data_IF_974857232611
#
_entry.id   IF_974857232611
#
_cell.length_a   1.000
_cell.length_b   1.000
_cell.length_c   1.000
_cell.angle_alpha   90.00
_cell.angle_beta   90.00
_cell.angle_gamma   90.00
#
_symmetry.space_group_name_H-M   'P 1'
#
loop_
_entity.id
_entity.type
_entity.pdbx_description
1 polymer ?
#
# COMPACT_ATOMS: atom_id res chain seq x y z
N UNK A 1 -6.98 25.94 -8.06
CA UNK A 1 -6.21 26.05 -9.03
C UNK A 1 -7.63 26.57 -10.48
N UNK A 2 -7.44 27.68 -11.04
CA UNK A 2 -8.40 28.08 -12.14
C UNK A 2 -8.05 27.62 -13.42
N UNK A 3 -9.30 27.11 -14.34
CA UNK A 3 -9.34 26.50 -15.22
C UNK A 3 -8.01 27.14 -15.93
N UNK A 4 -7.96 28.57 -16.51
CA UNK A 4 -7.18 29.03 -16.99
C UNK A 4 -5.93 28.78 -16.49
N UNK A 5 -5.45 28.79 -15.24
CA UNK A 5 -3.94 28.81 -15.17
C UNK A 5 -3.06 27.12 -15.09
N UNK A 6 -4.06 26.16 -15.24
CA UNK A 6 -3.93 24.96 -15.83
C UNK A 6 -3.93 25.39 -17.37
N UNK A 7 -4.18 25.72 -17.93
CA UNK A 7 -4.00 25.81 -19.22
C UNK A 7 -2.84 26.63 -19.48
N UNK A 8 -1.89 27.78 -18.58
CA UNK A 8 -1.19 28.43 -18.60
C UNK A 8 -0.22 28.06 -18.66
N UNK A 9 -0.41 26.95 -17.18
CA UNK A 9 0.56 26.37 -16.94
C UNK A 9 1.17 24.95 -18.08
N UNK A 10 0.28 24.32 -18.36
CA UNK A 10 0.14 23.22 -19.39
C UNK A 10 1.09 23.57 -20.23
N UNK A 11 0.76 24.39 -21.25
CA UNK A 11 1.40 25.09 -22.49
C UNK A 11 2.97 25.81 -22.23
N UNK A 12 2.66 26.62 -21.22
CA UNK A 12 4.20 27.60 -21.10
C UNK A 12 4.83 26.88 -20.28
N UNK A 13 4.83 26.13 -19.47
CA UNK A 13 5.29 25.42 -18.42
C UNK A 13 6.23 24.42 -19.88
N UNK A 14 5.36 23.27 -20.53
CA UNK A 14 5.51 22.37 -21.45
C UNK A 14 6.77 22.95 -21.95
N UNK A 15 6.67 23.86 -22.77
CA UNK A 15 7.63 24.94 -23.73
C UNK A 15 8.94 25.32 -23.11
N UNK A 16 8.37 25.70 -21.64
CA UNK A 16 10.05 25.78 -21.33
C UNK A 16 10.38 24.17 -20.74
N UNK A 17 9.60 23.54 -20.63
CA UNK A 17 10.53 22.14 -20.70
C UNK A 17 10.49 21.58 -22.15
N UNK A 18 10.25 21.70 -22.93
CA UNK A 18 11.18 21.25 -24.58
C UNK A 18 12.05 21.97 -24.50
N UNK A 19 12.50 23.43 -24.35
CA UNK A 19 13.98 23.98 -24.56
C UNK A 19 14.61 23.83 -23.63
N UNK A 20 14.47 23.19 -22.65
CA UNK A 20 15.60 22.78 -21.63
C UNK A 20 15.79 21.17 -21.52
N UNK A 21 14.81 21.13 -22.67
CA UNK A 21 15.33 19.41 -23.00
C UNK A 21 16.31 19.15 -23.84
N UNK A 22 17.27 18.19 -23.69
CA UNK A 22 17.92 17.48 -24.90
C UNK A 22 17.36 16.49 -25.48
N UNK A 23 17.24 16.17 -26.90
CA UNK A 23 16.96 15.70 -28.05
C UNK A 23 17.04 14.33 -27.63
N UNK A 24 18.35 13.80 -26.76
CA UNK A 24 18.78 12.59 -26.54
C UNK A 24 18.29 12.05 -24.69
N UNK A 25 17.29 12.85 -24.31
CA UNK A 25 16.51 12.17 -23.15
C UNK A 25 15.32 11.86 -23.93
N UNK A 26 14.76 11.91 -24.85
CA UNK A 26 13.83 11.31 -25.66
C UNK A 26 14.18 10.34 -26.20
N UNK A 27 15.10 10.57 -27.63
CA UNK A 27 15.69 9.20 -28.57
C UNK A 27 16.16 8.10 -27.53
N UNK A 28 16.76 8.52 -25.97
CA UNK A 28 16.83 6.75 -25.60
C UNK A 28 16.08 5.90 -24.96
N UNK A 29 14.66 6.49 -25.39
CA UNK A 29 13.45 5.41 -25.07
C UNK A 29 12.50 5.53 -25.71
N UNK A 30 12.66 5.71 -27.20
CA UNK A 30 11.44 6.06 -28.10
C UNK A 30 11.39 4.43 -28.46
N UNK A 31 12.23 3.68 -28.72
CA UNK A 31 11.90 2.16 -29.53
C UNK A 31 11.13 1.41 -28.28
N UNK A 32 12.01 1.49 -27.34
CA UNK A 32 11.28 0.48 -25.87
C UNK A 32 11.49 0.78 -24.65
N UNK A 33 10.78 0.03 -23.85
CA UNK A 33 10.47 0.25 -22.33
C UNK A 33 11.46 -0.54 -21.93
N UNK A 34 11.85 -0.52 -20.52
CA UNK A 34 12.74 -1.77 -20.04
C UNK A 34 12.85 -1.84 -18.53
N UNK A 35 11.64 -0.98 -17.71
CA UNK A 35 11.82 -0.87 -16.15
C UNK A 35 12.28 -2.25 -15.32
N UNK A 36 13.26 -2.07 -14.56
CA UNK A 36 13.23 -3.11 -13.48
C UNK A 36 12.09 -3.64 -12.42
N UNK A 37 11.51 -2.72 -12.39
CA UNK A 37 10.29 -2.39 -11.17
C UNK A 37 9.13 -2.26 -11.71
N UNK A 38 7.95 -2.76 -11.82
CA UNK A 38 7.11 -2.56 -11.39
C UNK A 38 6.58 -1.96 -10.04
N UNK A 39 5.98 -0.82 -9.71
CA UNK A 39 5.29 -0.42 -8.59
C UNK A 39 3.79 0.04 -9.26
N UNK A 40 3.38 -0.32 -8.18
CA UNK A 40 1.66 -0.49 -7.67
C UNK A 40 1.24 0.55 -6.64
N UNK A 41 1.21 1.50 -6.59
CA UNK A 41 1.06 2.91 -5.31
C UNK A 41 -0.42 3.21 -5.44
N UNK A 42 -1.00 4.56 -4.21
CA UNK A 42 -2.66 4.74 -4.32
C UNK A 42 -2.20 5.79 -5.63
N UNK A 43 -3.20 6.16 -6.07
CA UNK A 43 -3.64 7.47 -6.96
C UNK A 43 -3.37 8.67 -5.51
N UNK A 44 -3.64 9.00 -4.16
CA UNK A 44 -2.90 9.97 -3.56
C UNK A 44 -2.59 10.52 -4.17
N UNK A 45 -2.27 11.98 -4.30
CA UNK A 45 -2.00 13.19 -5.34
C UNK A 45 -0.92 14.04 -4.20
N UNK A 46 -0.10 13.57 -3.54
CA UNK A 46 0.42 13.33 -2.22
C UNK A 46 1.91 12.43 -2.05
N UNK A 47 1.53 11.51 -3.11
CA UNK A 47 2.89 10.80 -3.04
C UNK A 47 3.95 10.84 -4.23
N UNK A 48 5.02 11.42 -3.85
CA UNK A 48 5.43 11.93 -4.29
C UNK A 48 6.42 10.95 -5.73
N UNK A 49 6.52 11.31 -6.73
CA UNK A 49 7.55 10.50 -7.93
C UNK A 49 9.51 10.75 -7.46
N UNK A 50 9.35 11.20 -6.84
CA UNK A 50 11.10 10.90 -6.26
C UNK A 50 11.32 9.97 -5.18
N UNK A 51 10.57 9.52 -4.69
CA UNK A 51 10.28 8.25 -3.34
C UNK A 51 11.71 8.12 -2.95
N UNK A 52 12.35 7.09 -4.19
CA UNK A 52 13.44 6.20 -4.27
C UNK A 52 14.65 6.89 -4.74
N UNK A 53 14.82 8.16 -5.08
CA UNK A 53 15.74 9.37 -4.80
C UNK A 53 16.10 9.19 -6.07
N UNK A 54 15.49 8.58 -7.20
CA UNK A 54 16.50 8.44 -8.54
C UNK A 54 15.58 9.01 -9.33
N UNK A 55 15.54 9.26 -10.68
CA UNK A 55 15.13 9.73 -12.31
C UNK A 55 14.06 8.04 -12.23
N UNK A 56 12.85 8.11 -12.54
CA UNK A 56 12.09 6.78 -12.44
C UNK A 56 11.79 6.47 -14.03
N UNK A 57 12.35 7.41 -14.87
CA UNK A 57 11.76 7.42 -16.38
C UNK A 57 12.69 6.48 -16.59
N UNK A 58 12.06 5.31 -17.77
CA UNK A 58 12.03 3.66 -18.07
C UNK A 58 12.74 2.56 -16.81
N UNK A 59 12.40 3.32 -15.70
CA UNK A 59 13.13 2.31 -14.43
C UNK A 59 12.14 1.79 -13.72
N UNK A 60 10.49 2.98 -13.86
CA UNK A 60 9.76 1.93 -13.14
C UNK A 60 8.39 2.52 -13.93
N UNK A 61 7.80 0.78 -14.27
CA UNK A 61 6.53 0.76 -14.80
C UNK A 61 5.39 1.22 -13.55
N UNK A 62 5.15 2.57 -13.27
CA UNK A 62 4.28 2.68 -12.43
C UNK A 62 2.77 2.68 -12.47
N UNK A 63 1.67 1.77 -11.64
CA UNK A 63 0.11 1.81 -11.42
C UNK A 63 0.05 2.36 -10.19
N UNK A 64 -0.97 3.47 -10.67
CA UNK A 64 -2.25 3.99 -9.36
C UNK A 64 -3.35 4.10 -9.63
N UNK A 65 -4.06 3.29 -7.96
CA UNK A 65 -5.49 3.39 -8.14
C UNK A 65 -5.40 3.73 -6.72
N UNK A 66 -6.87 3.84 -6.39
CA UNK A 66 -6.92 4.35 -4.81
C UNK A 66 -7.12 2.92 -3.41
N UNK A 67 -5.89 3.05 -2.77
CA UNK A 67 -5.76 1.94 -1.83
C UNK A 67 -4.96 1.08 -2.59
N UNK A 68 -3.89 1.36 -3.90
CA UNK A 68 -2.84 0.82 -4.31
C UNK A 68 -3.35 -1.11 -4.50
N UNK A 69 -4.47 -1.04 -4.95
CA UNK A 69 -4.91 -2.64 -5.03
C UNK A 69 -5.12 -3.46 -6.11
N UNK A 70 -4.65 -4.43 -6.02
CA UNK A 70 -3.88 -5.18 -6.61
C UNK A 70 -4.95 -5.74 -8.31
N UNK A 71 -6.15 -6.16 -7.44
CA UNK A 71 -7.30 -6.77 -8.29
C UNK A 71 -7.79 -5.79 -8.84
N UNK A 72 -7.40 -4.63 -9.21
CA UNK A 72 -8.42 -3.26 -9.75
C UNK A 72 -7.69 -2.75 -11.33
N UNK A 73 -6.19 -3.28 -11.21
CA UNK A 73 -5.79 -2.97 -12.79
C UNK A 73 -5.08 -4.08 -12.92
N UNK A 74 -5.41 -5.53 -12.96
CA UNK A 74 -4.62 -6.54 -13.19
C UNK A 74 -4.45 -6.53 -14.81
N UNK A 75 -4.72 -5.93 -15.61
CA UNK A 75 -4.33 -5.76 -17.24
C UNK A 75 -2.88 -5.24 -17.44
N UNK A 76 -2.57 -3.86 -16.59
CA UNK A 76 -1.52 -3.27 -16.33
C UNK A 76 -0.42 -3.88 -15.86
N UNK A 77 -1.09 -4.58 -14.86
CA UNK A 77 0.03 -5.08 -13.78
C UNK A 77 0.45 -6.64 -15.18
N UNK A 78 -0.49 -6.95 -15.51
CA UNK A 78 -0.10 -8.01 -16.35
C UNK A 78 0.99 -7.80 -17.40
N UNK A 79 0.75 -6.74 -17.96
CA UNK A 79 1.66 -6.54 -19.22
C UNK A 79 3.09 -6.22 -18.73
N UNK A 80 3.56 -5.54 -17.71
CA UNK A 80 4.73 -5.28 -16.75
C UNK A 80 5.69 -6.22 -16.73
N UNK A 81 4.57 -7.26 -15.65
CA UNK A 81 5.38 -8.15 -15.14
C UNK A 81 5.69 -9.52 -16.48
N UNK A 82 4.63 -9.72 -17.15
CA UNK A 82 4.75 -11.15 -18.13
C UNK A 82 5.52 -10.78 -19.27
N UNK A 83 4.54 -9.20 -19.95
CA UNK A 83 5.19 -8.83 -21.30
C UNK A 83 6.82 -7.97 -20.85
N UNK A 84 6.73 -7.22 -20.24
CA UNK A 84 7.92 -6.57 -19.59
C UNK A 84 9.35 -7.13 -18.89
N UNK A 85 8.76 -8.51 -18.41
CA UNK A 85 9.20 -9.16 -17.46
C UNK A 85 9.95 -8.21 -16.34
N UNK A 86 9.24 -7.35 -15.81
CA UNK A 86 9.95 -6.82 -14.50
C UNK A 86 10.31 -7.60 -13.43
N UNK A 87 11.25 -7.74 -12.84
CA UNK A 87 11.78 -8.65 -11.92
C UNK A 87 11.50 -8.03 -10.70
N UNK A 88 11.16 -7.18 -10.31
CA UNK A 88 10.99 -6.72 -9.09
C UNK A 88 8.94 -5.81 -9.14
N UNK A 89 8.38 -6.46 -8.10
CA UNK A 89 6.67 -6.06 -8.04
C UNK A 89 6.62 -4.68 -7.06
N UNK A 90 6.76 -4.02 -6.85
CA UNK A 90 6.77 -3.04 -5.37
C UNK A 90 5.18 -2.58 -5.20
N UNK A 91 4.76 -3.08 -4.55
CA UNK A 91 3.26 -2.44 -4.04
C UNK A 91 3.83 -1.44 -2.56
N UNK A 92 3.24 -0.24 -2.93
CA UNK A 92 3.73 1.07 -1.92
C UNK A 92 2.16 1.27 -1.08
N UNK A 93 1.78 0.95 -0.31
CA UNK A 93 0.93 1.88 0.54
C UNK A 93 1.70 3.44 1.01
N UNK A 94 0.65 4.08 1.85
CA UNK A 94 1.22 5.23 2.71
C UNK A 94 0.19 5.38 3.71
N UNK A 95 0.93 5.86 4.56
CA UNK A 95 0.07 6.48 6.41
C UNK A 95 -0.53 7.36 5.29
N UNK A 96 -2.01 7.41 6.76
CA UNK A 96 -3.21 8.32 6.06
C UNK A 96 -3.82 8.49 5.12
N UNK A 97 -3.96 7.30 4.26
CA UNK A 97 -4.55 6.82 3.09
C UNK A 97 -6.08 7.14 3.30
N UNK A 98 -6.81 8.10 2.34
CA UNK A 98 -7.91 8.27 2.36
C UNK A 98 -9.17 7.11 1.70
N UNK A 99 -8.24 6.22 0.67
CA UNK A 99 -9.01 5.24 0.85
C UNK A 99 -9.25 4.27 1.45
N UNK A 100 -7.94 3.80 2.74
CA UNK A 100 -7.65 3.08 3.76
C UNK A 100 -8.68 3.66 4.48
N UNK A 101 -8.60 4.37 4.97
CA UNK A 101 -9.62 5.64 6.14
C UNK A 101 -11.35 5.36 5.66
N UNK A 102 -11.27 5.41 3.92
CA UNK A 102 -12.75 5.39 3.92
C UNK A 102 -13.10 3.74 4.04
N UNK A 103 -12.59 2.78 3.71
CA UNK A 103 -12.76 1.73 3.95
C UNK A 103 -13.39 1.19 5.64
N UNK A 104 -12.32 1.75 6.18
CA UNK A 104 -12.50 1.41 8.12
C UNK A 104 -13.38 1.95 8.42
N UNK A 105 -14.12 2.95 8.20
CA UNK A 105 -15.16 3.93 8.71
C UNK A 105 -16.94 2.90 7.77
N UNK A 106 -16.55 2.37 6.56
CA UNK A 106 -17.39 2.19 5.99
C UNK A 106 -17.91 0.60 6.37
N UNK A 107 -16.88 -0.31 7.35
CA UNK A 107 -16.84 -1.31 7.75
C UNK A 107 -17.04 -1.21 8.99
N UNK A 108 -16.87 -0.42 10.10
CA UNK A 108 -17.21 0.32 11.41
C UNK A 108 -18.57 0.47 11.36
N UNK A 109 -19.08 0.94 10.11
CA UNK A 109 -20.71 1.28 10.18
C UNK A 109 -21.16 0.32 10.03
N UNK A 110 -21.43 -0.65 9.30
CA UNK A 110 -22.01 -2.32 9.37
C UNK A 110 -21.56 -3.03 10.65
N UNK A 111 -20.93 -2.84 11.32
CA UNK A 111 -20.52 -3.62 12.56
C UNK A 111 -21.96 -3.04 13.41
N UNK A 112 -22.14 -1.04 13.57
CA UNK A 112 -23.19 -0.83 14.03
C UNK A 112 -24.41 -1.36 13.83
N UNK A 113 -24.81 -1.31 12.73
CA UNK A 113 -26.18 -1.62 12.21
C UNK A 113 -26.75 -3.45 12.47
N UNK A 114 -25.60 -4.11 12.83
CA UNK A 114 -25.40 -5.49 13.19
C UNK A 114 -25.65 -5.27 14.82
N UNK A 115 -25.18 -4.44 15.38
CA UNK A 115 -25.62 -3.81 17.15
C UNK A 115 -27.04 -3.45 17.44
N UNK A 116 -27.24 -2.43 16.36
CA UNK A 116 -28.70 -2.04 16.57
C UNK A 116 -29.75 -2.82 16.29
N UNK A 117 -29.44 -3.79 15.13
CA UNK A 117 -30.48 -4.74 15.04
C UNK A 117 -30.55 -5.98 15.61
N UNK A 118 -29.48 -6.19 16.73
CA UNK A 118 -29.78 -7.33 17.74
C UNK A 118 -30.69 -7.17 19.40
N UNK A 119 -30.78 -5.69 18.85
CA UNK A 119 -31.70 -4.82 20.18
C UNK A 119 -32.88 -5.16 20.21
N UNK A 120 -33.76 -5.20 18.63
CA UNK A 120 -34.92 -5.65 17.67
C UNK A 120 -35.20 -7.01 17.43
N UNK A 121 -36.14 -7.62 17.95
CA UNK A 121 -37.01 -8.91 18.10
C UNK A 121 -36.26 -9.92 18.43
N UNK A 122 -36.85 -10.64 19.91
CA UNK A 122 -37.50 -12.00 19.92
C UNK A 122 -36.31 -12.74 19.37
N UNK A 123 -36.11 -14.22 20.04
CA UNK A 123 -35.24 -15.31 20.15
C UNK A 123 -36.31 -15.98 18.84
N UNK A 124 -35.89 -16.65 17.64
CA UNK A 124 -36.40 -17.60 17.06
C UNK A 124 -35.50 -18.69 16.89
N UNK A 125 -35.80 -19.70 17.62
CA UNK A 125 -34.41 -20.43 17.75
C UNK A 125 -34.77 -21.85 15.90
N UNK A 126 -33.57 -21.41 15.41
CA UNK A 126 -33.64 -22.73 14.46
C UNK A 126 -32.16 -23.05 14.36
N UNK A 127 -32.85 -24.16 14.72
CA UNK A 127 -31.58 -25.42 15.14
C UNK A 127 -30.64 -25.95 13.40
N UNK A 128 -29.58 -25.90 13.71
CA UNK A 128 -29.13 -26.30 12.44
C UNK A 128 -27.64 -25.38 12.03
N UNK A 129 -26.87 -26.87 12.62
CA UNK A 129 -25.12 -26.15 13.18
C UNK A 129 -24.28 -25.34 11.91
N UNK A 130 -23.53 -24.47 12.16
CA UNK A 130 -22.39 -24.12 11.98
C UNK A 130 -21.73 -22.97 12.83
N UNK A 131 -20.53 -23.51 13.32
CA UNK A 131 -19.81 -22.65 14.55
C UNK A 131 -19.69 -21.04 13.27
N UNK A 132 -20.57 -19.72 13.85
CA UNK A 132 -19.92 -18.57 13.64
C UNK A 132 -18.82 -17.99 14.42
N UNK A 133 -17.71 -18.31 14.57
CA UNK A 133 -16.62 -17.52 14.96
C UNK A 133 -16.86 -15.85 14.92
N UNK A 134 -16.79 -15.33 15.83
CA UNK A 134 -15.98 -14.24 16.35
C UNK A 134 -16.92 -12.59 16.00
N UNK A 135 -17.13 -11.77 16.59
CA UNK A 135 -17.65 -10.66 16.55
C UNK A 135 -16.21 -10.02 16.87
N UNK A 136 -16.56 -8.97 15.77
CA UNK A 136 -15.54 -7.89 16.48
C UNK A 136 -15.53 -7.36 17.56
N UNK A 137 -14.70 -7.02 18.28
CA UNK A 137 -14.68 -6.62 19.40
C UNK A 137 -13.90 -5.32 19.16
N UNK A 138 -14.90 -4.16 19.79
CA UNK A 138 -14.43 -2.87 19.40
C UNK A 138 -13.71 -2.08 20.91
N UNK A 139 -13.76 -2.83 21.51
CA UNK A 139 -13.65 -2.54 23.08
C UNK A 139 -12.47 -2.93 23.91
N UNK A 140 -12.06 -2.57 24.65
CA UNK A 140 -10.70 -2.95 25.65
C UNK A 140 -11.32 -2.93 27.10
N UNK A 141 -10.47 -2.92 28.09
CA UNK A 141 -10.18 -2.69 29.30
C UNK A 141 -9.92 -1.14 29.36
N UNK A 142 -9.38 -0.26 28.58
CA UNK A 142 -8.65 1.31 28.52
C UNK A 142 -9.71 1.99 27.74
N UNK A 143 -11.00 1.14 27.11
CA UNK A 143 -11.44 1.73 26.60
C UNK A 143 -11.82 1.88 24.63
N UNK A 144 -12.73 2.49 23.96
CA UNK A 144 -12.42 2.66 22.44
C UNK A 144 -11.77 3.49 22.46
N UNK A 145 -10.99 2.96 21.07
CA UNK A 145 -10.08 3.87 19.81
C UNK A 145 -10.39 5.05 19.69
N UNK A 146 -9.87 6.02 20.25
CA UNK A 146 -10.42 7.73 19.40
C UNK A 146 -10.19 7.80 18.17
N UNK A 147 -9.51 6.59 17.48
CA UNK A 147 -9.25 6.93 15.86
C UNK A 147 -10.71 5.95 15.35
N UNK A 148 -11.01 4.96 16.36
CA UNK A 148 -12.48 4.06 15.92
C UNK A 148 -13.76 4.88 16.03
N UNK A 149 -13.99 5.79 16.92
CA UNK A 149 -14.73 7.20 17.01
C UNK A 149 -14.81 7.94 16.32
N UNK A 150 -13.32 8.27 15.20
CA UNK A 150 -13.37 9.15 14.39
C UNK A 150 -13.71 8.57 13.02
N UNK A 151 -13.64 7.72 12.74
CA UNK A 151 -14.18 6.43 11.96
C UNK A 151 -15.17 6.03 11.32
N UNK A 152 -16.11 6.18 12.28
CA UNK A 152 -17.35 6.19 12.54
C UNK A 152 -18.38 7.58 12.26
N UNK A 153 -17.59 8.41 12.31
CA UNK A 153 -18.37 9.96 12.04
C UNK A 153 -18.48 10.19 10.36
N UNK A 154 -17.57 8.84 9.88
CA UNK A 154 -17.99 9.32 8.24
C UNK A 154 -19.49 8.86 7.56
N UNK A 155 -20.07 9.58 6.89
CA UNK A 155 -21.15 8.67 6.05
C UNK A 155 -20.80 8.54 4.54
N UNK A 156 -20.92 6.99 4.94
CA UNK A 156 -20.33 5.91 3.77
C UNK A 156 -21.64 5.88 2.91
N UNK A 157 -22.40 6.38 3.41
CA UNK A 157 -24.00 6.05 1.94
C UNK A 157 -24.27 7.12 1.07
N UNK A 158 -23.19 8.03 1.28
CA UNK A 158 -23.11 9.72 0.36
C UNK A 158 -22.94 9.37 -0.36
N UNK A 159 -21.61 8.40 -0.75
CA UNK A 159 -20.45 8.49 -1.96
C UNK A 159 -21.18 7.99 -2.94
N UNK A 160 -20.69 8.41 -4.09
CA UNK A 160 -21.42 7.49 -5.72
C UNK A 160 -21.05 6.27 -5.90
N UNK A 161 -21.76 5.38 -6.26
CA UNK A 161 -22.02 3.90 -6.51
C UNK A 161 -20.54 3.62 -6.86
N UNK A 162 -19.41 4.48 -7.95
CA UNK A 162 -18.83 4.30 -8.63
C UNK A 162 -17.41 3.99 -7.43
N UNK A 163 -17.27 5.34 -6.53
CA UNK A 163 -16.51 5.38 -5.47
C UNK A 163 -16.37 4.16 -4.58
N UNK A 164 -18.04 3.70 -4.24
CA UNK A 164 -18.08 2.50 -3.26
C UNK A 164 -18.25 1.46 -3.97
N UNK A 165 -18.02 1.22 -5.23
CA UNK A 165 -17.00 -0.38 -6.03
C UNK A 165 -15.64 -0.32 -5.74
N UNK A 166 -15.14 1.16 -5.91
CA UNK A 166 -13.28 1.11 -5.78
C UNK A 166 -12.91 0.70 -4.90
N UNK A 167 -13.82 1.50 -3.47
CA UNK A 167 -13.80 1.19 -2.18
C UNK A 167 -13.90 0.16 -1.29
N UNK A 168 -14.90 -0.62 -2.07
CA UNK A 168 -15.57 -1.93 -1.00
C UNK A 168 -14.51 -3.10 -0.82
N UNK A 169 -13.79 -3.29 -1.95
CA UNK A 169 -12.79 -4.58 -1.77
C UNK A 169 -11.90 -4.54 -0.49
N UNK A 170 -11.86 -2.64 -0.15
CA UNK A 170 -10.45 -2.69 0.97
C UNK A 170 -11.23 -3.19 2.33
N UNK A 171 -12.76 -3.25 2.06
CA UNK A 171 -13.22 -3.60 3.43
C UNK A 171 -12.34 -4.72 4.06
N UNK A 172 -11.94 -5.99 3.24
CA UNK A 172 -11.74 -6.99 3.63
C UNK A 172 -10.53 -7.14 4.30
N UNK A 173 -9.51 -6.18 3.85
CA UNK A 173 -8.48 -6.16 4.51
C UNK A 173 -8.27 -5.32 5.64
N UNK A 174 -8.88 -4.04 5.71
CA UNK A 174 -9.27 -3.49 7.15
C UNK A 174 -10.21 -4.30 8.09
N UNK A 175 -10.98 -4.85 7.38
CA UNK A 175 -12.13 -5.40 8.70
C UNK A 175 -10.90 -6.51 9.52
N UNK A 176 -9.79 -7.34 8.86
CA UNK A 176 -8.78 -8.07 9.56
C UNK A 176 -8.42 -7.15 10.44
N UNK A 177 -7.73 -5.98 9.85
CA UNK A 177 -7.01 -4.91 11.08
C UNK A 177 -7.71 -4.97 12.24
N UNK A 178 -8.92 -4.03 12.12
CA UNK A 178 -9.24 -3.29 12.54
C UNK A 178 -9.65 -3.98 14.46
N UNK A 179 -9.61 -5.17 13.94
CA UNK A 179 -9.78 -6.29 15.76
C UNK A 179 -8.11 -6.28 16.59
N UNK A 180 -7.44 -5.53 15.92
CA UNK A 180 -6.07 -5.34 16.37
C UNK A 180 -5.87 -4.03 16.97
N UNK A 181 -6.59 -3.12 16.01
CA UNK A 181 -5.98 -1.46 16.66
C UNK A 181 -6.18 -1.18 17.87
N UNK A 182 -7.02 -1.97 18.66
CA UNK A 182 -6.86 -1.50 20.45
C UNK A 182 -5.63 -1.90 21.15
N UNK A 183 -4.82 -2.29 20.68
CA UNK A 183 -3.78 -3.29 21.42
C UNK A 183 -2.73 -2.25 21.24
N UNK A 184 -3.03 -1.32 19.59
CA UNK A 184 -1.50 -0.70 19.34
C UNK A 184 -1.36 0.84 20.45
N UNK A 185 -2.80 1.33 21.00
CA UNK A 185 -2.17 2.42 21.83
C UNK A 185 -2.00 3.88 21.48
N UNK A 186 -1.58 3.82 19.95
CA UNK A 186 -1.17 5.23 19.95
C UNK A 186 -1.59 5.64 18.61
N UNK A 187 -1.85 6.87 17.92
CA UNK A 187 -2.77 7.16 17.08
C UNK A 187 -2.57 7.10 15.95
N UNK A 188 -1.07 7.37 15.66
CA UNK A 188 -0.47 7.39 14.30
C UNK A 188 -0.01 6.18 14.03
N UNK A 189 0.35 5.35 14.68
CA UNK A 189 0.66 3.93 14.53
C UNK A 189 -0.70 2.71 14.05
N UNK A 190 -2.11 3.31 14.88
CA UNK A 190 -3.41 2.97 14.36
C UNK A 190 -3.22 3.16 12.61
N UNK A 191 -3.53 4.42 12.68
CA UNK A 191 -3.78 4.55 11.39
C UNK A 191 -2.70 4.06 10.08
N UNK A 192 -1.65 3.93 10.25
CA UNK A 192 -0.48 3.34 9.48
C UNK A 192 -0.96 2.07 9.52
N UNK A 193 -1.29 1.37 10.94
CA UNK A 193 -1.34 -0.05 10.61
C UNK A 193 -2.59 -0.70 9.90
N UNK A 194 -3.85 0.05 9.22
CA UNK A 194 -4.24 -0.09 8.44
C UNK A 194 -3.73 -0.40 7.18
N UNK A 195 -3.14 0.58 7.05
CA UNK A 195 -2.35 0.80 5.64
C UNK A 195 -1.62 -0.46 5.80
N UNK A 196 -0.59 -0.69 6.61
CA UNK A 196 0.11 -2.32 6.36
C UNK A 196 -0.68 -3.52 6.33
N UNK A 197 -1.97 -3.77 6.88
CA UNK A 197 -2.48 -4.94 6.76
C UNK A 197 -2.97 -4.61 5.46
N UNK A 198 -3.68 -3.54 4.13
CA UNK A 198 -3.73 -3.68 3.30
C UNK A 198 -2.78 -3.97 2.35
N UNK A 199 -1.33 -3.23 2.74
CA UNK A 199 -0.47 -3.91 2.08
C UNK A 199 -0.24 -5.00 1.98
N UNK A 200 0.07 -6.26 2.85
CA UNK A 200 0.16 -7.18 3.24
C UNK A 200 -0.66 -7.65 2.41
N UNK A 201 -2.27 -7.81 2.33
CA UNK A 201 -3.51 -8.60 1.23
C UNK A 201 -3.27 -8.34 -0.12
N UNK A 202 -2.28 -7.16 -0.20
CA UNK A 202 -2.12 -6.68 -1.82
C UNK A 202 -1.23 -7.67 -2.14
N UNK A 203 0.10 -8.18 -1.12
CA UNK A 203 0.75 -9.10 -1.36
C UNK A 203 0.31 -10.40 -2.01
N UNK A 204 -0.39 -11.02 -0.52
CA UNK A 204 -1.13 -11.97 -0.65
C UNK A 204 -2.03 -12.21 -2.04
N UNK A 205 -2.57 -11.15 -2.43
CA UNK A 205 -3.04 -11.49 -4.05
C UNK A 205 -2.52 -11.15 -5.03
N UNK A 206 -1.22 -10.48 -5.32
CA UNK A 206 0.13 -10.71 -5.61
C UNK A 206 0.48 -11.99 -5.86
N UNK A 207 0.99 -12.86 -4.92
CA UNK A 207 1.03 -13.83 -4.95
C UNK A 207 0.38 -15.25 -5.70
N UNK A 208 -1.27 -14.97 -4.86
CA UNK A 208 -2.23 -15.92 -5.67
C UNK A 208 -2.14 -15.31 -7.14
N UNK A 209 -1.63 -14.37 -7.70
CA UNK A 209 -1.47 -14.38 -9.30
C UNK A 209 -0.25 -14.53 -9.93
N UNK A 210 0.91 -14.30 -9.18
CA UNK A 210 2.12 -14.50 -9.68
C UNK A 210 3.00 -15.20 -9.01
N UNK A 211 2.60 -16.34 -8.37
CA UNK A 211 3.69 -16.57 -7.10
C UNK A 211 4.28 -17.89 -7.59
N UNK A 212 3.99 -18.06 -8.94
CA UNK A 212 5.10 -19.48 -9.73
C UNK A 212 6.18 -18.68 -10.23
N UNK A 213 6.13 -17.40 -10.51
CA UNK A 213 7.45 -16.40 -11.15
C UNK A 213 8.33 -15.95 -9.99
N UNK A 214 7.56 -16.06 -8.73
CA UNK A 214 8.54 -16.07 -7.19
C UNK A 214 9.28 -17.15 -7.51
N UNK A 215 8.24 -18.25 -7.29
CA UNK A 215 9.23 -19.93 -6.67
C UNK A 215 10.23 -20.20 -8.42
N UNK A 216 9.95 -19.32 -9.43
CA UNK A 216 11.41 -19.53 -10.56
C UNK A 216 11.90 -18.32 -10.36
N UNK A 217 12.34 -17.75 -9.12
CA UNK A 217 13.12 -17.08 -8.95
C UNK A 217 12.82 -15.98 -9.91
N UNK A 218 12.02 -15.26 -10.84
CA UNK A 218 11.95 -13.96 -11.90
C UNK A 218 11.11 -12.94 -11.33
N UNK A 219 11.05 -13.17 -10.21
CA UNK A 219 9.79 -12.12 -9.83
C UNK A 219 10.12 -11.85 -8.12
N UNK A 220 10.20 -10.39 -7.51
CA UNK A 220 10.44 -10.64 -5.75
C UNK A 220 9.23 -9.90 -6.26
N UNK A 221 8.18 -10.09 -5.16
CA UNK A 221 7.25 -9.13 -4.82
C UNK A 221 7.60 -8.82 -3.02
N UNK A 222 7.11 -6.96 -3.29
CA UNK A 222 7.78 -6.22 -1.97
C UNK A 222 6.53 -5.61 -1.63
N UNK A 223 6.10 -5.35 -0.53
CA UNK A 223 5.70 -4.71 0.15
C UNK A 223 5.78 -3.87 1.10
N UNK A 224 5.80 -2.10 0.72
CA UNK A 224 6.09 -1.20 1.82
C UNK A 224 5.02 -0.08 2.25
N UNK A 225 5.08 0.72 2.59
CA UNK A 225 4.72 1.56 3.68
C UNK A 225 5.64 3.37 3.33
N UNK A 226 4.93 4.10 2.64
CA UNK A 226 5.45 5.52 2.39
C UNK A 226 4.55 6.27 3.41
N UNK A 227 6.16 6.30 4.40
CA UNK A 227 5.76 6.99 6.21
C UNK A 227 5.57 8.94 6.24
N UNK A 228 4.38 9.44 5.51
CA UNK A 228 4.05 10.97 5.75
C UNK A 228 4.59 11.59 6.72
N UNK A 229 3.77 10.55 8.33
CA UNK A 229 3.40 11.08 9.27
C UNK A 229 4.77 10.59 9.99
N UNK A 230 5.65 10.16 9.99
CA UNK A 230 6.37 9.14 11.39
C UNK A 230 5.56 8.31 12.46
N UNK A 231 5.12 7.05 11.45
CA UNK A 231 4.43 6.83 12.32
C UNK A 231 5.14 5.04 13.13
N UNK A 232 6.13 4.85 11.48
CA UNK A 232 7.03 4.04 12.11
C UNK A 232 8.50 4.08 12.24
N UNK A 233 8.77 5.62 12.19
CA UNK A 233 10.02 6.31 12.59
C UNK A 233 9.86 7.52 12.75
N UNK A 234 10.15 8.31 14.19
CA UNK A 234 9.95 9.94 14.16
C UNK A 234 10.06 10.45 13.01
N UNK A 235 10.94 10.25 11.94
CA UNK A 235 11.28 10.71 10.51
C UNK A 235 10.44 10.28 9.42
N UNK A 236 9.76 11.49 9.08
CA UNK A 236 8.92 11.83 7.74
C UNK A 236 9.19 11.38 6.44
N UNK A 237 8.82 11.19 5.58
CA UNK A 237 9.56 11.06 4.11
C UNK A 237 9.96 9.24 4.22
N UNK A 238 10.13 8.62 4.92
CA UNK A 238 10.96 7.05 4.81
C UNK A 238 10.22 6.41 3.74
N UNK A 239 10.44 5.50 3.47
CA UNK A 239 9.68 3.96 2.94
C UNK A 239 9.98 3.30 3.93
N UNK A 240 9.24 2.66 4.25
CA UNK A 240 9.55 1.22 5.20
C UNK A 240 9.09 -0.12 4.34
N UNK A 241 9.73 -1.28 4.07
CA UNK A 241 9.44 -2.47 3.73
C UNK A 241 8.53 -3.83 4.68
N UNK A 242 7.75 -3.71 4.92
CA UNK A 242 6.67 -4.46 5.64
C UNK A 242 6.90 -5.87 5.18
N UNK A 243 6.85 -6.27 3.80
CA UNK A 243 6.66 -7.61 3.25
C UNK A 243 7.52 -7.71 1.96
N UNK A 244 8.23 -9.22 2.26
CA UNK A 244 8.77 -9.56 1.05
C UNK A 244 7.98 -10.96 0.66
N UNK A 245 7.70 -11.07 -0.40
CA UNK A 245 7.26 -12.34 -1.45
C UNK A 245 6.27 -13.17 0.23
N UNK A 246 5.33 -12.20 0.84
CA UNK A 246 4.49 -12.94 2.05
C UNK A 246 5.29 -12.92 3.22
N UNK A 247 6.62 -13.05 3.61
CA UNK A 247 7.66 -13.01 4.80
C UNK A 247 7.02 -11.54 5.35
N UNK A 248 6.70 -11.71 6.57
CA UNK A 248 6.98 -10.05 6.99
C UNK A 248 6.95 -10.72 8.75
N UNK A 249 7.25 -11.51 9.18
CA UNK A 249 7.83 -11.94 10.54
C UNK A 249 8.95 -11.12 10.48
N UNK A 250 9.42 -10.04 11.76
CA UNK A 250 9.92 -8.83 11.49
C UNK A 250 11.50 -9.13 11.57
N UNK A 251 12.14 -10.54 11.96
CA UNK A 251 13.35 -11.06 11.68
C UNK A 251 13.70 -11.83 10.56
N UNK A 252 12.92 -12.69 10.14
CA UNK A 252 12.88 -12.89 8.62
C UNK A 252 12.52 -12.29 7.77
N UNK A 253 12.09 -11.01 7.91
CA UNK A 253 11.53 -9.70 6.76
C UNK A 253 13.29 -9.68 6.62
N UNK A 254 14.16 -9.30 7.71
CA UNK A 254 14.90 -8.59 7.66
C UNK A 254 16.06 -9.05 7.38
N UNK A 255 16.32 -10.28 7.60
CA UNK A 255 16.74 -11.83 6.73
C UNK A 255 17.03 -11.78 5.14
N UNK A 256 15.72 -12.20 4.65
CA UNK A 256 15.84 -11.87 4.00
C UNK A 256 15.91 -10.59 2.74
N UNK A 257 15.35 -9.47 3.69
CA UNK A 257 16.08 -7.76 2.85
C UNK A 257 17.73 -8.30 2.73
N UNK A 258 18.24 -8.57 3.36
CA UNK A 258 19.86 -8.92 3.59
C UNK A 258 20.57 -9.79 2.67
N UNK A 259 19.70 -10.81 2.27
CA UNK A 259 19.54 -11.92 1.27
C UNK A 259 19.90 -11.07 -0.07
N UNK A 260 18.80 -10.57 -0.12
CA UNK A 260 18.78 -10.22 -1.45
C UNK A 260 20.02 -8.93 -1.38
N UNK A 261 20.47 -8.23 -0.92
CA UNK A 261 21.64 -7.71 -0.66
C UNK A 261 22.76 -8.30 -1.09
N UNK A 262 22.96 -9.50 -0.09
CA UNK A 262 24.15 -10.44 -0.22
C UNK A 262 24.37 -10.82 -1.61
N UNK A 263 23.37 -11.30 -1.95
CA UNK A 263 23.44 -11.87 -3.48
C UNK A 263 23.55 -11.19 -4.72
N UNK A 264 23.38 -9.79 -4.69
CA UNK A 264 23.50 -8.92 -5.51
C UNK A 264 25.33 -8.47 -5.93
N UNK A 265 26.07 -9.18 -6.62
CA UNK A 265 27.13 -9.50 -7.11
C UNK A 265 27.49 -8.24 -7.29
N UNK A 266 26.36 -7.28 -8.03
CA UNK A 266 26.53 -5.34 -8.58
C UNK A 266 27.03 -4.64 -7.47
N UNK A 267 26.87 -5.16 -6.13
CA UNK A 267 26.80 -4.06 -5.25
C UNK A 267 28.16 -4.51 -4.49
N UNK A 268 28.81 -3.06 -4.23
CA UNK A 268 30.29 -3.27 -3.80
C UNK A 268 30.15 -3.21 -2.16
N UNK A 269 30.02 -4.56 -1.66
CA UNK A 269 29.88 -4.59 -0.31
C UNK A 269 30.90 -4.09 0.47
N UNK A 270 31.95 -3.12 0.19
CA UNK A 270 33.23 -2.74 0.43
C UNK A 270 32.35 -1.23 1.35
N UNK A 271 31.81 -0.89 0.23
CA UNK A 271 31.18 1.07 0.31
C UNK A 271 30.63 1.17 1.63
N UNK A 272 30.86 3.02 1.47
CA UNK A 272 30.01 3.28 3.05
C UNK A 272 28.53 3.25 2.68
N UNK A 273 28.18 2.96 1.46
CA UNK A 273 26.86 3.05 1.07
C UNK A 273 26.37 1.30 0.72
N UNK A 274 26.93 0.51 0.81
CA UNK A 274 26.05 -1.03 1.37
C UNK A 274 26.38 -1.16 3.23
N UNK A 275 27.15 -0.55 3.54
CA UNK A 275 27.07 -0.79 5.40
C UNK A 275 26.09 0.53 5.55
N UNK A 276 25.80 1.26 5.22
CA UNK A 276 24.54 1.99 5.58
C UNK A 276 23.33 1.16 4.52
N UNK A 277 23.29 0.43 4.22
CA UNK A 277 21.95 0.07 3.76
C UNK A 277 21.83 -1.68 4.25
N UNK A 278 23.21 -2.05 4.99
CA UNK A 278 22.86 -2.91 6.28
C UNK A 278 22.26 -2.67 7.07
N UNK A 279 22.72 -1.29 7.97
CA UNK A 279 21.91 -0.59 8.98
C UNK A 279 20.89 -0.44 8.96
N UNK A 280 20.17 0.51 7.65
CA UNK A 280 19.31 0.81 7.87
C UNK A 280 18.19 -0.16 7.58
N UNK A 281 18.42 -1.66 7.01
CA UNK A 281 17.31 -2.76 6.67
C UNK A 281 17.30 -2.94 8.62
N UNK A 282 17.59 -2.86 9.56
CA UNK A 282 17.52 -2.90 11.08
C UNK A 282 16.11 -1.95 11.20
N UNK A 283 16.23 -0.44 10.75
CA UNK A 283 15.26 0.66 10.83
C UNK A 283 14.27 0.55 9.83
N UNK A 284 14.36 0.34 9.04
CA UNK A 284 13.56 0.55 7.87
C UNK A 284 12.75 -1.04 7.00
N UNK A 285 13.21 -1.96 7.30
CA UNK A 285 12.65 -3.20 7.07
C UNK A 285 12.08 -3.99 8.56
N UNK A 286 10.78 -3.31 8.87
CA UNK A 286 10.16 -3.11 10.38
C UNK A 286 8.65 -2.68 10.10
N UNK A 287 7.74 -3.22 11.00
CA UNK A 287 6.43 -2.96 11.05
C UNK A 287 5.63 -2.61 12.26
N UNK A 288 4.21 -2.20 12.42
CA UNK A 288 3.18 -2.09 13.44
C UNK A 288 3.02 -3.18 14.25
#
# INVERSE_FOLDING_TARGET
MELGHFFYDLLVHNEGFVEKSEDTQFSAYEDQQHPPITMLTCADSRIQGKILGMDLINKVFTVRNAGNQVARNKGSLAYALTALNTPIFFILGHTNCGAVNFAAGASLANVRKLEESKDDSSVVSVTGGQKKEGGIQLTSSKGESKIISSLKKSDFSAASREVQREMLPLTIPIERGIAHLVKIGNKKKELAYLSQVNVDYQVEKALEYYGDRVKENKLAIVGGIYDFVGAYSDKRGRVVVTNINGIYEEKKLQESAMAFCETDNTLDKSSESYKLCCKLIEEKVSRI
#
